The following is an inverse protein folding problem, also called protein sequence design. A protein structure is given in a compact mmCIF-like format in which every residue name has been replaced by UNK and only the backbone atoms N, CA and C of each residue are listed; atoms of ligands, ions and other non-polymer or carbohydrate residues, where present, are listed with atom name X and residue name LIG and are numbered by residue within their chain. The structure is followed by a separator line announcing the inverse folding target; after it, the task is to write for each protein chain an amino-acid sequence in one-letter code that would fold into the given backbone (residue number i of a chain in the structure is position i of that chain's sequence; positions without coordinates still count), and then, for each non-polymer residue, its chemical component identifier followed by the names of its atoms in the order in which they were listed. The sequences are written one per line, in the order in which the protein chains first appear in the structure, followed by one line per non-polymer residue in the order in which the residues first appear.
data_IF_749473052168
#
_entry.id   IF_749473052168
#
_cell.length_a   1.000
_cell.length_b   1.000
_cell.length_c   1.000
_cell.angle_alpha   90.00
_cell.angle_beta   90.00
_cell.angle_gamma   90.00
#
_symmetry.space_group_name_H-M   'P 1'
#
loop_
_entity.id
_entity.type
_entity.pdbx_description
1 polymer ?
#
# COMPACT_ATOMS: atom_id res chain seq x y z
N UNK A 1 7.28 16.07 -2.16
CA UNK A 1 7.06 15.46 -1.12
C UNK A 1 8.97 16.72 -0.57
N UNK A 2 9.06 17.47 0.95
CA UNK A 2 10.39 17.69 1.22
C UNK A 2 11.85 16.91 0.89
N UNK A 3 12.83 17.06 0.87
CA UNK A 3 13.62 16.52 0.50
C UNK A 3 14.14 15.60 2.06
N UNK A 4 13.81 16.38 3.23
CA UNK A 4 14.22 15.24 4.60
C UNK A 4 12.53 14.42 4.38
N UNK A 5 12.95 13.09 4.81
CA UNK A 5 11.63 12.46 4.91
C UNK A 5 11.32 12.43 6.64
N UNK A 6 10.52 13.03 6.93
CA UNK A 6 10.03 12.30 8.28
C UNK A 6 8.84 12.04 8.36
N UNK A 7 8.40 10.52 9.54
CA UNK A 7 7.41 10.35 10.17
C UNK A 7 7.01 9.72 11.62
N UNK A 8 6.27 9.56 12.25
CA UNK A 8 6.76 9.62 13.46
C UNK A 8 5.65 7.72 13.95
N UNK A 9 5.22 7.28 13.37
CA UNK A 9 5.01 6.00 13.29
C UNK A 9 6.03 5.24 12.95
N UNK A 10 6.40 3.88 13.39
CA UNK A 10 7.54 2.71 13.11
C UNK A 10 6.55 1.72 12.52
N UNK A 11 6.38 1.13 11.39
CA UNK A 11 5.39 0.18 10.59
C UNK A 11 5.86 -0.93 11.05
N UNK A 12 7.26 -1.71 11.67
CA UNK A 12 6.80 -2.80 12.76
C UNK A 12 6.32 -2.82 13.92
N UNK A 13 5.55 -1.77 14.69
CA UNK A 13 5.04 -2.12 15.72
C UNK A 13 3.15 -2.80 15.39
N UNK A 14 3.40 -2.68 13.83
CA UNK A 14 1.69 -3.46 13.52
C UNK A 14 1.91 -4.65 12.61
N UNK A 15 3.10 -4.60 12.02
CA UNK A 15 3.40 -5.08 11.14
C UNK A 15 4.50 -6.55 10.89
N UNK A 16 5.09 -6.66 11.93
CA UNK A 16 6.21 -7.59 12.48
C UNK A 16 5.73 -8.76 12.28
N UNK A 17 6.52 -9.70 11.26
CA UNK A 17 6.21 -11.40 11.35
C UNK A 17 4.96 -11.37 10.90
N UNK A 18 4.09 -10.58 10.06
CA UNK A 18 2.62 -10.49 9.06
C UNK A 18 2.95 -10.81 8.02
N UNK A 19 2.19 -11.24 7.40
CA UNK A 19 1.95 -11.61 5.85
C UNK A 19 0.79 -9.69 5.91
N UNK A 20 1.26 -9.24 4.88
CA UNK A 20 0.44 -8.40 4.17
C UNK A 20 0.00 -8.29 2.77
N UNK A 21 -1.81 -8.35 2.66
CA UNK A 21 -2.66 -8.35 1.49
C UNK A 21 -2.77 -6.68 1.25
N UNK A 22 -1.94 -5.90 -0.06
CA UNK A 22 -2.34 -5.02 -0.55
C UNK A 22 -3.63 -5.13 -1.42
N UNK A 23 -4.63 -4.62 -1.08
CA UNK A 23 -5.84 -4.57 -1.63
C UNK A 23 -5.50 -3.07 -3.25
N UNK A 24 -5.13 -3.22 -3.99
CA UNK A 24 -5.29 -2.41 -5.48
C UNK A 24 -7.06 -2.14 -5.74
N UNK A 25 -6.94 -0.87 -6.81
CA UNK A 25 -8.07 -0.22 -7.24
C UNK A 25 -8.57 -1.53 -8.75
N UNK A 26 -7.95 -2.43 -9.11
CA UNK A 26 -8.35 -2.94 -10.00
C UNK A 26 -9.47 -4.41 -10.10
N UNK A 27 -9.86 -4.38 -11.04
CA UNK A 27 -11.43 -5.68 -11.20
C UNK A 27 -11.44 -6.93 -10.65
N UNK A 28 -9.96 -6.96 -10.42
CA UNK A 28 -9.47 -8.35 -10.05
C UNK A 28 -10.37 -8.06 -8.78
N UNK A 29 -10.37 -7.54 -7.63
CA UNK A 29 -10.78 -6.94 -5.87
C UNK A 29 -11.74 -8.12 -5.92
N UNK A 30 -13.28 -7.32 -6.96
CA UNK A 30 -14.19 -7.80 -7.25
C UNK A 30 -14.86 -8.99 -7.92
N UNK A 31 -13.57 -9.58 -8.77
CA UNK A 31 -13.77 -11.08 -9.38
C UNK A 31 -13.79 -11.56 -8.17
N UNK A 32 -12.52 -11.21 -7.65
CA UNK A 32 -12.25 -12.66 -6.57
C UNK A 32 -12.46 -12.54 -5.38
N UNK A 33 -13.66 -11.60 -4.95
CA UNK A 33 -13.65 -11.18 -4.02
C UNK A 33 -14.07 -12.41 -2.47
N UNK A 34 -15.10 -13.37 -2.77
CA UNK A 34 -15.08 -14.43 -2.07
C UNK A 34 -13.99 -15.24 -1.48
N UNK A 35 -12.70 -15.30 -2.77
CA UNK A 35 -11.90 -15.76 -2.40
C UNK A 35 -10.57 -15.63 -1.68
N UNK A 36 -10.71 -14.07 -1.67
CA UNK A 36 -9.93 -12.81 -1.09
C UNK A 36 -10.86 -13.03 0.28
N UNK A 37 -11.70 -12.71 0.35
CA UNK A 37 -12.63 -12.78 1.86
C UNK A 37 -12.22 -14.25 2.71
N UNK A 38 -12.45 -15.09 1.86
CA UNK A 38 -11.94 -16.75 2.68
C UNK A 38 -10.60 -16.54 2.74
N UNK A 39 -9.64 -15.89 1.83
CA UNK A 39 -8.24 -16.05 1.94
C UNK A 39 -7.87 -15.15 3.72
N UNK A 40 -8.68 -13.92 3.88
CA UNK A 40 -8.14 -12.98 4.92
C UNK A 40 -9.23 -13.66 6.23
N UNK A 41 -9.89 -13.85 6.24
CA UNK A 41 -10.46 -14.88 7.14
C UNK A 41 -9.85 -16.24 8.26
N UNK A 42 -9.50 -16.89 6.62
CA UNK A 42 -8.88 -18.03 7.19
C UNK A 42 -7.11 -17.97 7.82
N UNK A 43 -6.58 -16.94 6.84
CA UNK A 43 -5.10 -16.73 7.21
C UNK A 43 -4.70 -15.07 7.81
N UNK A 44 -5.78 -14.53 8.07
CA UNK A 44 -5.88 -13.13 8.82
C UNK A 44 -4.21 -12.41 8.40
N UNK A 45 -3.76 -12.12 7.05
CA UNK A 45 -3.34 -11.28 6.55
C UNK A 45 -3.24 -9.70 7.63
N UNK A 46 -2.42 -8.69 7.67
CA UNK A 46 -2.52 -7.15 7.45
C UNK A 46 -3.18 -6.92 6.24
N UNK A 47 -4.75 -6.26 6.33
CA UNK A 47 -5.06 -5.62 4.82
C UNK A 47 -4.78 -4.32 4.87
N UNK A 48 -4.31 -3.70 3.92
CA UNK A 48 -4.16 -2.15 3.33
C UNK A 48 -5.26 -2.08 2.03
N UNK A 49 -5.72 -1.27 2.07
CA UNK A 49 -5.95 -0.93 1.18
C UNK A 49 -5.88 0.82 0.01
N UNK A 50 -5.98 0.67 -0.77
CA UNK A 50 -5.77 2.23 -1.69
C UNK A 50 -7.03 3.28 -1.99
N UNK A 51 -8.28 2.01 -1.94
CA UNK A 51 -9.36 2.64 -2.37
C UNK A 51 -10.27 3.05 -1.04
N UNK A 52 -11.47 3.88 -1.21
CA UNK A 52 -12.19 4.41 -0.53
C UNK A 52 -13.76 3.65 -0.61
N UNK A 53 -13.53 3.49 -1.94
CA UNK A 53 -14.90 2.65 -2.42
C UNK A 53 -14.32 1.10 -2.76
N UNK A 54 -14.39 0.15 -1.60
CA UNK A 54 -14.01 -1.04 -1.33
C UNK A 54 -15.18 -2.23 -1.86
N UNK A 55 -14.92 -2.71 -2.57
CA UNK A 55 -15.74 -4.18 -2.75
C UNK A 55 -16.06 -4.91 -1.74
N UNK A 56 -14.54 -5.27 -0.83
CA UNK A 56 -14.79 -6.29 0.40
C UNK A 56 -14.81 -5.30 1.11
N UNK A 57 -15.81 -5.86 2.31
CA UNK A 57 -16.34 -5.05 3.60
C UNK A 57 -14.90 -4.80 4.75
N UNK A 58 -15.35 -3.38 4.54
CA UNK A 58 -14.63 -2.42 5.16
C UNK A 58 -13.78 -2.80 6.94
N UNK A 59 -14.74 -4.19 7.28
CA UNK A 59 -14.00 -4.77 8.51
C UNK A 59 -13.32 -5.73 8.31
N UNK A 60 -12.80 -6.12 7.01
CA UNK A 60 -11.27 -6.57 6.28
C UNK A 60 -10.47 -5.84 6.28
N UNK A 61 -10.39 -4.93 6.31
CA UNK A 61 -9.52 -3.71 6.01
C UNK A 61 -8.93 -3.36 6.84
N UNK A 62 -7.69 -3.42 7.66
CA UNK A 62 -6.68 -3.24 8.87
C UNK A 62 -6.23 -1.41 8.49
N UNK A 63 -6.21 -1.02 7.08
CA UNK A 63 -5.48 0.23 7.22
C UNK A 63 -5.62 0.99 5.97
N UNK A 64 -6.31 1.87 5.69
CA UNK A 64 -6.04 2.58 4.74
C UNK A 64 -4.75 3.07 4.00
N UNK A 65 -4.69 3.11 2.87
CA UNK A 65 -3.02 3.74 2.02
C UNK A 65 -3.94 4.80 1.33
N UNK A 66 -2.76 6.56 2.29
CA UNK A 66 -3.08 7.74 0.77
C UNK A 66 -1.37 7.84 0.78
N UNK A 67 -0.75 8.63 -0.18
CA UNK A 67 1.01 9.26 0.11
C UNK A 67 0.65 9.96 -1.18
N UNK A 68 -0.84 10.61 -1.26
CA UNK A 68 -0.41 11.92 -2.44
C UNK A 68 -1.51 13.20 -2.05
N UNK A 69 -0.87 13.92 -1.73
CA UNK A 69 -1.41 15.10 -1.04
C UNK A 69 -2.89 15.80 -1.24
N UNK A 70 -3.00 15.95 -3.08
CA UNK A 70 -3.94 16.21 -3.50
C UNK A 70 -5.29 15.08 -3.54
N UNK A 71 -4.71 13.62 -3.68
CA UNK A 71 -6.03 12.96 -3.85
C UNK A 71 -6.31 12.73 -2.61
N UNK A 72 -5.61 13.12 -1.21
CA UNK A 72 -5.99 13.11 0.38
C UNK A 72 -7.13 13.91 0.46
N UNK A 73 -6.37 15.00 -0.31
CA UNK A 73 -7.37 16.05 0.12
C UNK A 73 -9.02 16.35 -0.61
N UNK A 74 -8.99 15.44 -1.91
CA UNK A 74 -9.99 15.34 -2.50
C UNK A 74 -10.95 14.21 -2.18
N UNK A 75 -10.27 13.43 -1.06
CA UNK A 75 -10.82 12.03 -0.94
C UNK A 75 -10.98 12.13 1.26
N UNK A 76 -11.07 13.43 1.44
CA UNK A 76 -10.61 13.21 2.96
C UNK A 76 -11.95 13.16 3.88
N UNK A 77 -13.39 13.78 3.29
CA UNK A 77 -14.52 13.04 3.51
C UNK A 77 -14.83 11.67 3.98
N UNK A 78 -13.79 11.14 2.54
CA UNK A 78 -14.38 9.23 2.73
C UNK A 78 -13.31 9.06 3.89
N UNK A 79 -12.15 9.30 4.13
CA UNK A 79 -10.94 9.25 4.79
C UNK A 79 -11.54 8.63 6.34
N UNK A 80 -12.33 10.16 7.08
CA UNK A 80 -12.79 10.33 8.13
C UNK A 80 -13.97 10.04 8.18
N UNK A 81 -15.11 9.33 7.49
CA UNK A 81 -16.22 8.50 7.42
C UNK A 81 -15.50 6.51 7.87
N UNK A 82 -14.18 6.30 7.44
CA UNK A 82 -13.60 4.97 7.82
C UNK A 82 -13.30 5.14 9.14
N UNK A 83 -13.43 3.92 10.01
CA UNK A 83 -13.42 3.42 11.36
C UNK A 83 -11.59 3.35 10.97
N UNK A 84 -11.10 2.25 9.59
CA UNK A 84 -9.63 2.17 9.57
C UNK A 84 -8.70 2.99 10.06
N UNK A 85 -7.80 3.18 10.75
CA UNK A 85 -6.29 4.06 11.02
C UNK A 85 -6.21 3.78 9.09
N UNK A 86 -5.31 5.11 8.59
CA UNK A 86 -5.10 6.08 7.69
C UNK A 86 -3.39 5.65 7.42
N UNK A 87 -2.92 5.38 6.50
CA UNK A 87 -1.49 5.39 6.94
C UNK A 87 -0.98 6.51 5.68
N UNK A 88 -0.36 7.36 6.41
CA UNK A 88 0.00 8.74 4.98
C UNK A 88 1.76 9.21 5.58
N UNK A 89 2.07 10.50 4.95
CA UNK A 89 3.16 11.02 5.66
C UNK A 89 2.75 12.53 5.83
N UNK A 90 1.85 12.05 7.04
CA UNK A 90 0.88 13.23 7.94
C UNK A 90 1.91 14.21 8.21
N UNK A 91 3.03 14.23 8.63
CA UNK A 91 4.01 15.38 9.27
C UNK A 91 4.78 15.96 7.84
N UNK A 92 4.54 15.76 6.76
CA UNK A 92 5.09 16.13 5.55
C UNK A 92 4.07 16.97 4.67
N UNK A 93 2.79 16.85 5.20
CA UNK A 93 1.89 17.93 4.58
C UNK A 93 1.35 18.84 4.83
N UNK A 94 0.78 19.98 3.33
CA UNK A 94 0.68 21.23 4.58
C UNK A 94 -0.20 21.23 5.69
N UNK A 95 -0.15 21.96 5.86
CA UNK A 95 -0.91 22.28 7.48
C UNK A 95 -2.43 22.58 6.84
N UNK A 96 -3.39 22.61 6.03
CA UNK A 96 -4.63 22.50 5.74
C UNK A 96 -4.97 21.16 5.27
N UNK A 97 -4.04 20.01 5.07
CA UNK A 97 -4.21 18.79 5.04
C UNK A 97 -4.48 18.05 5.84
N UNK A 98 -3.39 18.08 7.04
CA UNK A 98 -3.56 18.11 8.68
C UNK A 98 -4.04 18.34 9.20
N UNK A 99 -4.91 19.69 8.81
CA UNK A 99 -5.94 19.93 9.91
C UNK A 99 -7.48 19.30 9.51
N UNK A 100 -7.55 18.96 7.76
CA UNK A 100 -8.83 18.15 7.69
C UNK A 100 -8.54 16.98 7.85
N UNK A 101 -7.59 16.12 8.58
CA UNK A 101 -7.89 15.23 8.86
C UNK A 101 -7.90 15.05 10.42
N UNK A 102 -8.21 16.33 11.05
CA UNK A 102 -8.10 16.07 12.72
C UNK A 102 -9.34 14.73 13.01
N UNK A 103 -8.93 14.43 14.15
CA UNK A 103 -9.46 13.00 14.39
C UNK A 103 -9.99 11.49 13.76
N UNK A 104 -9.01 11.92 13.21
CA UNK A 104 -8.63 10.29 12.35
C UNK A 104 -7.37 10.11 13.09
N UNK A 105 -7.56 8.78 13.30
CA UNK A 105 -6.08 7.82 13.37
C UNK A 105 -5.30 7.77 12.55
N UNK A 106 -3.88 8.03 12.35
CA UNK A 106 -2.85 8.11 11.28
C UNK A 106 -1.74 7.32 11.92
N UNK A 107 -1.49 6.76 10.83
CA UNK A 107 0.07 6.01 10.76
C UNK A 107 1.20 6.72 10.15
N UNK A 108 1.69 8.14 10.99
CA UNK A 108 2.29 8.92 10.38
C UNK A 108 3.89 8.09 9.86
N UNK A 109 3.97 8.16 8.74
CA UNK A 109 4.94 7.12 7.31
C UNK A 109 5.73 7.98 6.61
N UNK A 110 6.51 8.50 6.83
CA UNK A 110 7.38 9.68 6.19
C UNK A 110 7.91 9.04 4.59
N UNK A 111 7.61 9.98 3.70
CA UNK A 111 7.83 9.59 1.90
C UNK A 111 8.86 10.70 1.61
N UNK A 112 10.44 10.18 1.17
CA UNK A 112 11.02 11.42 0.23
C UNK A 112 10.99 10.47 -1.22
N UNK A 113 10.73 11.27 -2.10
CA UNK A 113 11.17 10.82 -3.47
C UNK A 113 12.25 11.25 -4.04
N UNK A 114 13.64 10.17 -4.16
CA UNK A 114 14.60 10.47 -5.08
C UNK A 114 14.79 9.70 -5.85
N UNK A 115 14.96 10.11 -7.18
CA UNK A 115 14.88 8.84 -8.03
C UNK A 115 16.75 7.96 -8.24
N UNK A 116 15.91 6.60 -8.42
CA UNK A 116 16.58 5.68 -8.46
C UNK A 116 16.96 5.04 -6.82
N UNK A 117 16.41 5.56 -5.79
CA UNK A 117 16.82 5.23 -4.52
C UNK A 117 15.65 4.48 -3.73
N UNK A 118 15.62 3.38 -3.18
CA UNK A 118 15.14 2.08 -2.36
C UNK A 118 15.32 2.51 -0.76
N UNK A 119 15.42 3.10 -0.02
CA UNK A 119 15.30 2.97 1.31
C UNK A 119 14.20 2.82 2.16
N UNK A 120 14.24 1.56 3.26
CA UNK A 120 13.30 1.41 3.79
C UNK A 120 13.94 1.77 5.79
N UNK A 121 13.01 3.00 6.25
CA UNK A 121 13.65 2.90 7.78
C UNK A 121 12.65 2.56 8.23
N UNK A 122 12.59 2.26 9.60
CA UNK A 122 11.52 2.44 10.63
C UNK A 122 10.82 2.87 10.30
N UNK A 123 10.82 4.31 10.49
CA UNK A 123 9.17 4.97 10.18
C UNK A 123 9.17 6.08 8.63
N UNK A 124 10.25 5.86 8.15
CA UNK A 124 9.96 6.46 6.59
C UNK A 124 10.52 6.07 5.91
N UNK A 125 10.61 6.33 4.32
CA UNK A 125 11.21 5.62 2.79
C UNK A 125 11.53 6.40 2.00
N UNK A 126 12.23 6.16 1.75
CA UNK A 126 12.46 7.13 0.10
C UNK A 126 12.94 6.24 -0.79
N UNK A 127 12.23 6.59 -1.85
CA UNK A 127 11.27 5.91 -3.28
C UNK A 127 12.02 6.16 -4.58
N UNK A 128 11.99 6.03 -5.54
CA UNK A 128 11.77 6.91 -7.00
C UNK A 128 10.42 7.20 -7.41
N UNK A 129 9.42 7.06 -6.87
CA UNK A 129 8.31 7.43 -7.27
C UNK A 129 7.12 8.38 -6.05
N UNK A 130 6.44 8.63 -6.08
CA UNK A 130 5.33 8.74 -4.96
C UNK A 130 4.15 8.16 -5.44
N UNK A 131 3.76 7.34 -5.89
CA UNK A 131 2.70 5.91 -6.39
C UNK A 131 2.18 5.59 -5.00
N UNK A 132 1.25 5.38 -4.87
CA UNK A 132 0.48 4.69 -3.48
C UNK A 132 0.97 3.45 -3.44
N UNK A 133 1.61 2.99 -4.11
CA UNK A 133 1.36 0.91 -4.17
C UNK A 133 2.97 1.15 -3.58
N UNK A 134 3.83 1.77 -4.01
CA UNK A 134 5.43 2.17 -3.83
C UNK A 134 5.72 2.32 -2.24
N UNK A 135 4.92 3.37 -1.64
CA UNK A 135 4.85 3.89 -0.12
C UNK A 135 4.16 2.92 0.34
N UNK A 136 2.99 1.86 0.24
CA UNK A 136 2.48 0.63 0.26
C UNK A 136 3.83 -0.59 0.51
N UNK A 137 4.22 -0.84 -0.57
CA UNK A 137 4.98 -2.35 0.05
C UNK A 137 6.31 -1.61 0.57
N UNK A 138 6.72 -0.35 0.49
CA UNK A 138 8.10 0.24 1.69
C UNK A 138 7.45 0.17 3.15
N UNK A 139 6.29 0.98 3.56
CA UNK A 139 6.06 0.71 4.65
C UNK A 139 5.99 -0.75 4.84
N UNK A 140 5.74 -1.96 4.34
CA UNK A 140 5.27 -3.64 4.75
C UNK A 140 6.61 -3.99 4.55
N UNK A 141 7.69 -3.34 3.73
CA UNK A 141 8.68 -3.66 3.88
C UNK A 141 9.68 -3.30 5.23
N UNK A 142 9.31 -1.98 5.51
CA UNK A 142 9.96 -1.55 6.63
C UNK A 142 9.63 -2.70 7.89
N UNK A 143 8.24 -2.59 7.82
CA UNK A 143 7.29 -3.64 9.01
C UNK A 143 8.10 -4.65 9.04
N UNK A 144 8.52 -5.54 7.92
CA UNK A 144 9.52 -6.82 8.79
C UNK A 144 8.84 -7.73 8.54
N UNK A 145 7.24 -7.48 7.26
CA UNK A 145 6.73 -8.28 7.06
C UNK A 145 7.24 -9.91 6.67
N UNK A 146 7.09 -10.88 6.59
CA UNK A 146 7.07 -12.10 5.94
C UNK A 146 7.09 -12.04 4.34
N UNK A 147 6.31 -11.42 4.00
CA UNK A 147 5.45 -12.01 2.24
C UNK A 147 4.78 -10.64 2.56
N UNK A 148 4.36 -10.05 0.95
CA UNK A 148 3.75 -8.66 0.76
C UNK A 148 2.62 -9.61 -0.47
N UNK A 149 1.73 -9.76 -0.26
CA UNK A 149 0.70 -10.69 -1.50
C UNK A 149 0.10 -9.11 -2.45
N UNK A 150 -0.28 -9.31 -3.40
CA UNK A 150 -0.77 -8.04 -4.13
C UNK A 150 -2.13 -8.73 -4.96
N UNK A 151 -3.34 -8.03 -4.73
CA UNK A 151 -4.80 -8.27 -5.73
C UNK A 151 -5.10 -7.09 -6.20
N UNK A 152 -5.75 -7.39 -7.22
CA UNK A 152 -6.35 -6.37 -7.45
C UNK A 152 -5.15 -4.94 -8.63
N UNK A 153 -4.11 -5.74 -9.09
CA UNK A 153 -3.27 -5.00 -9.97
C UNK A 153 -3.24 -5.90 -10.94
N UNK A 154 -5.12 -5.37 -11.44
CA UNK A 154 -4.89 -5.96 -12.74
C UNK A 154 -3.97 -5.36 -14.59
N UNK A 155 -3.23 -4.02 -14.11
CA UNK A 155 -2.93 -3.19 -14.81
C UNK A 155 -3.76 -2.43 -15.56
N UNK A 156 -3.28 -1.25 -16.13
CA UNK A 156 -3.72 -0.51 -17.45
C UNK A 156 -4.10 -0.34 -18.28
N UNK A 157 -5.19 0.34 -19.37
CA UNK A 157 -4.97 -0.08 -20.86
C UNK A 157 -3.66 -0.58 -21.52
N UNK A 158 -3.78 -0.86 -22.33
CA UNK A 158 -2.98 -1.40 -23.42
C UNK A 158 -1.88 -0.09 -23.74
N UNK A 159 -0.62 0.11 -24.04
CA UNK A 159 0.08 1.15 -23.91
C UNK A 159 0.20 2.68 -23.10
N UNK A 160 -0.61 2.34 -21.54
CA UNK A 160 -0.67 3.28 -20.67
C UNK A 160 0.88 3.19 -20.31
N UNK A 161 1.42 4.30 -19.91
CA UNK A 161 3.07 4.61 -19.55
C UNK A 161 2.89 4.11 -17.87
N UNK A 162 1.80 4.07 -17.02
CA UNK A 162 1.82 3.46 -15.66
C UNK A 162 2.22 2.32 -15.49
N UNK A 163 1.56 1.31 -16.68
CA UNK A 163 2.29 -0.47 -16.21
C UNK A 163 3.72 -0.41 -16.37
N UNK A 164 4.49 0.63 -17.11
CA UNK A 164 6.03 0.34 -17.17
C UNK A 164 6.97 0.87 -16.03
N UNK A 165 5.93 1.81 -15.22
CA UNK A 165 6.20 2.25 -13.69
C UNK A 165 6.49 1.60 -13.18
N UNK A 166 4.71 0.87 -13.16
CA UNK A 166 4.95 -0.25 -11.98
C UNK A 166 5.75 -1.36 -12.02
N UNK A 167 6.47 -1.76 -13.73
CA UNK A 167 6.72 -2.92 -13.70
C UNK A 167 8.77 -2.59 -13.03
N UNK A 168 8.63 -1.34 -13.36
CA UNK A 168 10.19 -1.02 -12.65
C UNK A 168 10.24 -0.62 -11.64
N UNK A 169 9.49 -0.41 -10.77
CA UNK A 169 9.23 -0.20 -9.41
C UNK A 169 9.20 -1.95 -8.70
N UNK A 170 8.49 -2.46 -9.00
CA UNK A 170 8.65 -3.93 -8.77
C UNK A 170 9.75 -4.66 -8.95
N UNK A 171 10.07 -4.47 -10.19
CA UNK A 171 12.43 -5.04 -10.37
C UNK A 171 12.72 -4.15 -8.90
N UNK A 172 12.40 -2.70 -9.35
CA UNK A 172 13.59 -2.42 -8.09
C UNK A 172 13.53 -2.77 -6.80
N UNK A 173 12.40 -2.92 -6.32
CA UNK A 173 12.22 -3.64 -5.17
C UNK A 173 12.81 -4.84 -5.64
N UNK A 174 12.47 -5.73 -6.01
CA UNK A 174 13.55 -6.93 -6.17
C UNK A 174 14.88 -6.74 -6.03
N UNK A 175 15.51 -6.21 -6.77
CA UNK A 175 16.73 -5.58 -6.80
C UNK A 175 17.90 -4.97 -5.65
N UNK A 176 16.85 -4.26 -4.94
CA UNK A 176 17.49 -4.06 -3.90
C UNK A 176 17.92 -5.09 -2.72
N UNK A 177 17.31 -6.12 -2.57
CA UNK A 177 17.81 -7.45 -1.48
C UNK A 177 17.16 -6.97 -0.34
N UNK A 178 16.82 -7.96 0.55
CA UNK A 178 16.64 -8.06 2.00
C UNK A 178 15.36 -7.73 1.50
N UNK A 179 14.31 -7.60 0.72
CA UNK A 179 12.71 -6.95 0.89
C UNK A 179 12.36 -7.92 0.74
N UNK A 180 11.39 -8.52 1.53
CA UNK A 180 9.92 -9.45 1.19
C UNK A 180 9.50 -9.83 0.02
N UNK A 181 9.07 -11.39 0.35
CA UNK A 181 8.70 -11.40 -1.31
C UNK A 181 7.30 -10.77 -1.75
N UNK A 182 7.38 -10.67 -2.68
CA UNK A 182 6.24 -9.51 -3.58
C UNK A 182 5.23 -10.54 -4.30
N UNK A 183 3.90 -11.04 -4.35
CA UNK A 183 3.44 -12.33 -5.35
C UNK A 183 1.85 -11.58 -5.39
N UNK A 184 1.63 -11.71 -6.49
CA UNK A 184 0.14 -11.45 -7.11
C UNK A 184 -0.17 -12.93 -7.00
N UNK A 185 -1.63 -12.13 -6.26
CA UNK A 185 -2.55 -13.66 -5.66
C UNK A 185 -3.79 -13.46 -6.49
N UNK A 186 -4.40 -12.33 -7.24
CA UNK A 186 -5.20 -12.62 -8.31
C UNK A 186 -4.29 -12.22 -9.91
N UNK A 187 -4.93 -12.43 -11.04
CA UNK A 187 -4.58 -12.14 -11.97
C UNK A 187 -3.37 -10.93 -12.30
N UNK A 188 -2.23 -10.93 -12.81
CA UNK A 188 -1.97 -9.61 -13.14
C UNK A 188 -0.72 -9.24 -14.43
N UNK A 189 -1.16 -8.12 -14.55
CA UNK A 189 -0.37 -7.60 -16.10
C UNK A 189 0.58 -7.02 -15.60
N UNK A 190 1.12 -6.94 -14.49
CA UNK A 190 3.07 -6.54 -14.00
C UNK A 190 3.62 -7.61 -13.83
N UNK A 191 5.04 -7.42 -14.19
CA UNK A 191 6.01 -8.60 -14.50
C UNK A 191 6.30 -8.99 -12.42
N UNK A 192 5.36 -9.25 -12.58
CA UNK A 192 5.38 -9.75 -10.87
C UNK A 192 5.19 -11.76 -10.73
N UNK A 193 5.78 -12.30 -9.79
CA UNK A 193 5.41 -13.45 -9.69
C UNK A 193 3.91 -14.25 -9.22
N UNK A 194 3.09 -14.65 -9.77
CA UNK A 194 1.70 -14.56 -9.23
C UNK A 194 1.64 -16.44 -8.86
N UNK A 195 0.74 -16.55 -7.61
CA UNK A 195 0.23 -17.68 -7.04
C UNK A 195 -1.23 -17.00 -7.08
N UNK A 196 -2.35 -18.33 -6.76
CA UNK A 196 -3.95 -18.70 -7.17
C UNK A 196 -3.81 -18.04 -5.73
N UNK A 197 -4.78 -16.61 -5.76
CA UNK A 197 -5.01 -16.78 -4.11
C UNK A 197 -5.59 -18.47 -3.26
N UNK A 198 -6.82 -19.55 -4.18
CA UNK A 198 -7.19 -20.58 -3.92
C UNK A 198 -6.10 -21.21 -4.02
N UNK A 199 -5.13 -21.32 -3.67
CA UNK A 199 -3.37 -22.14 -2.70
C UNK A 199 -3.43 -21.39 -1.47
N UNK A 200 -3.62 -20.54 -1.11
CA UNK A 200 -3.03 -20.01 -0.05
C UNK A 200 -4.01 -20.47 1.40
N UNK A 201 -5.00 -20.67 1.12
CA UNK A 201 -5.90 -21.72 2.05
C UNK A 201 -6.03 -23.27 2.01
#
# INVERSE_FOLDING_TARGET
YASTPLGSWASSTVMDGRDVLILGSGPGVERYQNALEDYIVSCAPLVMAFNTDSVLSDELVDLRVASHPFRLLSNVEAHLKFQQPLMTPLSMLPKSVRDSLAGKEVFDFGLAVQPGVFEFSDCHCVLPTSLTVAYAIAAATSGRVNRIYLAGFDGYSTNDPRNAEVDDLLAGFSDTGGVPEILAITPSRFSVRAVSVFSLS
#
